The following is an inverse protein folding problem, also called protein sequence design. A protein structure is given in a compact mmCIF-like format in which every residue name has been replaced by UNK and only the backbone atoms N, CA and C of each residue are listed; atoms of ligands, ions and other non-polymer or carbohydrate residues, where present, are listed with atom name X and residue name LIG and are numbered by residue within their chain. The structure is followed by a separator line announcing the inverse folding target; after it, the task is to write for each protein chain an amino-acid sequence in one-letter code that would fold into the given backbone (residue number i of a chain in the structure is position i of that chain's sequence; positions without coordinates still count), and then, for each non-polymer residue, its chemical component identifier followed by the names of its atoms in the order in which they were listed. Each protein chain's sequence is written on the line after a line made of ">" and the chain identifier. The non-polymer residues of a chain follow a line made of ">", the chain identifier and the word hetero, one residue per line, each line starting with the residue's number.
data_IF_704236640166
#
_entry.id   IF_704236640166
#
_cell.length_a   1.000
_cell.length_b   1.000
_cell.length_c   1.000
_cell.angle_alpha   90.00
_cell.angle_beta   90.00
_cell.angle_gamma   90.00
#
_symmetry.space_group_name_H-M   'P 1'
#
loop_
_entity.id
_entity.type
_entity.pdbx_description
1 polymer ?
#
# COMPACT_ATOMS: atom_id res chain seq x y z
N UNK A 1 -9.61 16.38 -16.13
CA UNK A 1 -9.83 15.17 -15.77
C UNK A 1 -10.48 14.55 -14.36
N UNK A 2 -11.96 14.08 -14.91
CA UNK A 2 -12.62 13.61 -13.37
C UNK A 2 -12.07 12.76 -12.71
N UNK A 3 -11.01 13.06 -11.96
CA UNK A 3 -10.82 11.81 -10.70
C UNK A 3 -11.77 10.66 -9.96
N UNK A 4 -11.64 9.84 -10.52
CA UNK A 4 -12.65 8.67 -9.93
C UNK A 4 -12.33 8.57 -8.54
N UNK A 5 -11.54 9.21 -7.94
CA UNK A 5 -11.25 8.93 -6.24
C UNK A 5 -10.60 10.80 -5.73
N UNK A 6 -11.28 11.10 -5.20
CA UNK A 6 -10.39 12.51 -4.25
C UNK A 6 -9.18 12.62 -4.91
N UNK A 7 -8.53 14.16 -5.07
CA UNK A 7 -7.29 14.10 -4.76
C UNK A 7 -7.64 15.05 -6.43
N UNK A 8 -6.34 15.19 -6.61
CA UNK A 8 -6.03 15.73 -8.33
C UNK A 8 -5.70 15.23 -8.83
N UNK A 9 -4.65 14.10 -8.90
CA UNK A 9 -3.93 13.21 -9.63
C UNK A 9 -2.95 14.31 -10.06
N UNK A 10 -2.58 15.42 -9.71
CA UNK A 10 -0.83 15.76 -10.18
C UNK A 10 0.16 15.19 -9.63
N UNK A 11 0.84 14.88 -10.27
CA UNK A 11 2.37 14.49 -10.37
C UNK A 11 2.82 14.82 -8.83
N UNK A 12 3.03 16.57 -8.96
CA UNK A 12 3.49 17.38 -7.97
C UNK A 12 3.13 17.63 -6.49
N UNK A 13 1.98 17.44 -6.60
CA UNK A 13 1.57 16.52 -5.29
C UNK A 13 1.93 15.72 -4.58
N UNK A 14 2.98 14.49 -5.21
CA UNK A 14 3.66 13.51 -4.40
C UNK A 14 4.40 14.54 -3.34
N UNK A 15 3.98 13.24 -2.01
CA UNK A 15 4.66 13.20 -1.30
C UNK A 15 5.73 12.18 -0.56
N UNK A 16 7.02 12.63 -1.69
CA UNK A 16 8.17 11.56 -1.64
C UNK A 16 8.96 11.38 -0.46
N UNK A 17 8.70 12.38 0.43
CA UNK A 17 9.64 12.24 1.80
C UNK A 17 9.26 11.65 3.28
N UNK A 18 7.55 11.08 2.58
CA UNK A 18 6.22 10.65 3.23
C UNK A 18 6.80 9.29 3.98
N UNK A 19 7.66 9.20 4.76
CA UNK A 19 7.80 7.86 5.69
C UNK A 19 6.33 7.32 7.06
N UNK A 20 5.08 6.42 7.02
CA UNK A 20 4.27 6.98 8.00
C UNK A 20 4.84 6.61 9.33
N UNK A 21 4.93 7.02 9.98
CA UNK A 21 5.30 6.92 11.18
C UNK A 21 4.66 5.54 12.11
N UNK A 22 3.37 5.08 11.33
CA UNK A 22 3.16 3.90 12.28
C UNK A 22 3.66 2.91 12.01
N UNK A 23 4.09 2.61 10.20
CA UNK A 23 5.61 1.78 9.76
C UNK A 23 6.78 1.61 10.49
N UNK A 24 7.06 2.67 11.33
CA UNK A 24 8.16 2.92 12.01
C UNK A 24 7.95 2.27 13.24
N UNK A 25 6.61 2.14 13.84
CA UNK A 25 6.53 1.80 15.73
C UNK A 25 5.54 0.16 14.99
N UNK A 26 6.13 -0.98 14.23
CA UNK A 26 5.23 -1.89 14.46
C UNK A 26 5.44 -2.94 15.47
N UNK A 27 4.19 -3.50 16.24
CA UNK A 27 4.54 -4.42 17.22
C UNK A 27 4.77 -5.66 16.65
N UNK A 28 5.29 -6.93 17.57
CA UNK A 28 6.22 -7.92 16.87
C UNK A 28 4.99 -8.97 16.39
N UNK A 29 3.80 -9.23 17.25
CA UNK A 29 3.02 -9.53 16.50
C UNK A 29 1.47 -9.08 15.74
N UNK A 30 2.08 -7.70 15.11
CA UNK A 30 1.54 -7.16 13.75
C UNK A 30 1.03 -7.87 12.97
N UNK A 31 -0.19 -7.64 12.37
CA UNK A 31 -1.57 -8.38 11.64
C UNK A 31 -1.30 -7.54 10.09
N UNK A 32 -1.45 -8.24 9.30
CA UNK A 32 -1.84 -6.91 8.14
C UNK A 32 -2.95 -7.98 6.95
N UNK A 33 -3.92 -7.51 6.57
CA UNK A 33 -4.85 -7.52 5.58
C UNK A 33 -4.55 -6.57 4.73
N UNK A 34 -5.05 -6.90 3.15
CA UNK A 34 -4.28 -6.12 2.13
C UNK A 34 -5.96 -6.42 0.98
N UNK A 35 -6.50 -5.93 0.01
CA UNK A 35 -6.58 -6.50 -1.40
C UNK A 35 -5.49 -6.95 -2.16
N UNK A 36 -4.24 -6.75 -1.97
CA UNK A 36 -3.19 -7.49 -3.01
C UNK A 36 -2.76 -8.50 -2.62
N UNK A 37 -2.80 -8.93 -0.72
CA UNK A 37 -2.46 -10.29 0.12
C UNK A 37 -3.41 -11.09 -0.25
N UNK A 38 -2.83 -12.20 -0.38
CA UNK A 38 -3.79 -13.84 -0.48
C UNK A 38 -3.23 -14.02 1.13
N UNK A 39 -4.38 -13.46 2.34
CA UNK A 39 -4.51 -13.94 3.66
C UNK A 39 -3.85 -12.95 4.37
N UNK A 40 -3.41 -13.46 5.57
CA UNK A 40 -3.14 -12.24 6.66
C UNK A 40 -1.63 -12.24 6.72
N UNK A 41 -0.75 -11.35 6.72
CA UNK A 41 0.43 -11.16 6.62
C UNK A 41 0.84 -10.78 8.57
N UNK A 42 1.86 -12.01 9.27
CA UNK A 42 2.29 -12.15 10.26
C UNK A 42 3.36 -11.47 10.55
N UNK A 43 3.38 -10.62 11.65
CA UNK A 43 4.92 -9.99 11.89
C UNK A 43 5.54 -8.75 11.36
N UNK A 44 6.52 -8.00 11.83
CA UNK A 44 7.06 -6.74 11.63
C UNK A 44 7.54 -6.95 10.30
N UNK A 45 8.34 -7.99 10.13
CA UNK A 45 9.23 -8.67 8.62
C UNK A 45 8.20 -8.62 7.47
N UNK A 46 7.20 -9.34 7.27
CA UNK A 46 6.43 -9.53 6.32
C UNK A 46 5.63 -8.46 6.25
N UNK A 47 5.25 -7.51 6.92
CA UNK A 47 4.66 -6.16 6.65
C UNK A 47 5.52 -5.35 6.14
N UNK A 48 6.52 -5.09 6.33
CA UNK A 48 7.55 -4.59 5.52
C UNK A 48 8.41 -4.71 4.63
N UNK A 49 8.27 -5.98 3.91
CA UNK A 49 8.29 -6.65 2.88
C UNK A 49 7.35 -6.40 1.67
N UNK A 50 6.03 -6.56 2.19
CA UNK A 50 5.27 -6.61 1.27
C UNK A 50 4.70 -4.89 0.86
N UNK A 51 4.88 -3.67 2.07
CA UNK A 51 4.91 -2.52 1.93
C UNK A 51 5.74 -1.86 1.00
N UNK A 52 7.43 -2.42 0.93
CA UNK A 52 8.28 -1.95 0.43
C UNK A 52 8.36 -2.08 -0.50
N UNK A 53 8.09 -3.32 -0.94
CA UNK A 53 7.84 -4.18 -2.23
C UNK A 53 6.81 -3.05 -3.12
N UNK A 54 5.27 -3.06 -2.62
CA UNK A 54 4.41 -2.10 -2.98
C UNK A 54 4.55 -1.00 -3.58
N UNK A 55 4.98 -0.22 -2.89
CA UNK A 55 5.62 1.10 -3.26
C UNK A 55 6.47 1.57 -4.32
N UNK A 56 6.91 0.47 -4.48
CA UNK A 56 8.17 0.60 -5.45
C UNK A 56 6.98 0.08 -7.03
N UNK A 57 5.61 -0.04 -6.97
CA UNK A 57 4.65 -0.24 -7.73
C UNK A 57 4.03 0.99 -8.34
N UNK A 58 4.00 1.87 -7.49
CA UNK A 58 3.69 3.30 -7.96
C UNK A 58 4.53 4.31 -8.24
N UNK A 59 4.30 4.82 -9.29
CA UNK A 59 4.60 6.50 -9.67
C UNK A 59 4.57 7.53 -9.01
N UNK A 60 3.55 7.93 -8.43
CA UNK A 60 3.41 8.85 -7.18
C UNK A 60 2.54 8.33 -6.25
N UNK A 61 1.84 8.89 -5.13
CA UNK A 61 1.47 9.00 -4.06
C UNK A 61 0.78 10.18 -3.60
N UNK A 62 -0.48 10.73 -3.88
CA UNK A 62 -1.21 11.98 -3.83
C UNK A 62 -1.84 11.64 -2.25
N UNK A 63 -2.16 11.86 -1.06
CA UNK A 63 -2.36 11.98 0.05
C UNK A 63 -3.72 13.04 0.53
N UNK A 64 -4.73 12.33 0.76
CA UNK A 64 -5.70 13.45 0.77
C UNK A 64 -6.10 13.07 2.58
N UNK A 65 -6.05 12.28 2.93
CA UNK A 65 -6.09 12.16 4.44
C UNK A 65 -4.86 11.58 4.84
N UNK A 66 -4.08 12.21 6.14
CA UNK A 66 -3.45 11.60 6.98
C UNK A 66 -3.73 11.86 8.23
N UNK A 67 -3.96 11.09 9.28
CA UNK A 67 -3.94 11.24 10.60
C UNK A 67 -4.50 10.42 11.67
N UNK A 68 -4.86 10.89 12.70
CA UNK A 68 -5.02 9.88 13.87
C UNK A 68 -6.73 9.32 13.04
N UNK A 69 -7.38 8.36 13.44
CA UNK A 69 -8.54 7.64 13.42
C UNK A 69 -9.19 7.09 14.85
N UNK A 70 -10.01 7.65 15.15
CA UNK A 70 -10.70 7.02 16.37
C UNK A 70 -9.67 7.01 17.83
N UNK A 71 -9.85 6.21 18.57
CA UNK A 71 -9.08 6.60 19.89
C UNK A 71 -7.53 6.09 20.13
N UNK A 72 -7.49 5.27 19.03
CA UNK A 72 -5.87 4.23 19.40
C UNK A 72 -5.53 4.19 17.32
N UNK A 73 -6.23 5.16 16.62
CA UNK A 73 -5.68 4.71 15.49
C UNK A 73 -5.49 5.60 14.30
N UNK A 74 -4.80 5.31 13.00
CA UNK A 74 -4.10 6.09 12.12
C UNK A 74 -4.73 5.62 10.74
N UNK A 75 -5.44 6.61 9.87
CA UNK A 75 -6.33 6.40 8.52
C UNK A 75 -5.24 6.98 7.57
N UNK A 76 -5.12 6.89 6.61
CA UNK A 76 -4.70 7.49 5.18
C UNK A 76 -5.79 7.42 3.99
N UNK A 77 -5.75 8.21 3.85
CA UNK A 77 -6.68 8.10 2.20
C UNK A 77 -5.76 8.77 1.06
N UNK A 78 -5.65 7.91 0.23
CA UNK A 78 -4.46 8.73 -0.75
C UNK A 78 -5.10 7.93 -2.52
N UNK A 79 -4.35 8.40 -3.42
CA UNK A 79 -4.31 8.19 -4.75
C UNK A 79 -3.18 8.10 -5.27
N UNK A 80 -2.93 7.21 -6.21
CA UNK A 80 -1.53 6.70 -6.49
C UNK A 80 -2.06 6.60 -8.10
N UNK A 81 -0.61 6.65 -8.89
CA UNK A 81 -1.05 5.73 -10.25
C UNK A 81 -0.05 4.93 -10.39
N UNK A 82 -0.28 3.44 -10.85
CA UNK A 82 -0.36 2.45 -11.65
C UNK A 82 0.39 2.31 -12.64
N UNK A 83 0.92 1.17 -13.68
CA UNK A 83 1.04 0.94 -14.78
C UNK A 83 0.38 1.87 -15.86
N UNK A 84 1.53 2.68 -16.81
CA UNK A 84 0.49 3.60 -17.85
C UNK A 84 -0.40 4.42 -16.64
N UNK A 85 -0.28 5.24 -16.34
CA UNK A 85 -1.11 6.10 -15.44
C UNK A 85 -2.58 5.75 -15.26
N UNK A 86 -2.51 4.46 -14.93
CA UNK A 86 -3.86 4.18 -14.23
C UNK A 86 -3.71 4.46 -12.91
N UNK A 87 -5.27 5.52 -12.32
CA UNK A 87 -5.56 6.18 -11.04
C UNK A 87 -5.98 4.59 -10.35
N UNK A 88 -5.35 4.96 -9.21
CA UNK A 88 -5.61 4.05 -7.95
C UNK A 88 -6.03 4.66 -6.78
N UNK A 89 -7.02 4.22 -5.91
CA UNK A 89 -7.37 4.75 -4.48
C UNK A 89 -7.48 4.15 -3.77
N UNK A 90 -6.70 4.35 -2.36
CA UNK A 90 -6.10 3.43 -1.45
C UNK A 90 -7.09 4.00 -0.05
N UNK A 91 -7.08 3.37 0.71
CA UNK A 91 -7.45 3.46 2.44
C UNK A 91 -6.67 2.42 3.27
N UNK A 92 -6.34 3.01 4.00
CA UNK A 92 -4.99 2.51 5.32
C UNK A 92 -6.20 2.81 6.29
N UNK A 93 -6.36 1.68 7.67
CA UNK A 93 -6.64 1.96 8.54
C UNK A 93 -5.76 0.90 9.63
N UNK A 94 -4.96 1.86 10.30
CA UNK A 94 -4.16 1.41 11.06
C UNK A 94 -4.73 1.17 12.96
N UNK A 95 -4.43 0.48 13.67
CA UNK A 95 -5.12 -0.20 14.69
C UNK A 95 -3.69 -0.23 15.65
N UNK A 96 -3.52 0.73 16.71
CA UNK A 96 -2.52 0.44 17.85
C UNK A 96 -2.79 -0.25 18.95
N UNK A 97 -2.07 -0.94 19.55
CA UNK A 97 -2.17 -1.40 21.03
C UNK A 97 -2.01 -0.55 22.20
N UNK A 98 -2.19 -0.82 23.13
CA UNK A 98 -1.81 -0.42 24.22
C UNK A 98 -0.82 0.56 24.82
N UNK A 99 0.52 -0.25 24.12
CA UNK A 99 1.83 0.03 24.17
C UNK A 99 1.88 1.53 23.36
N UNK A 100 1.01 1.97 22.12
CA UNK A 100 0.99 2.63 20.79
C UNK A 100 1.70 2.02 19.94
N UNK A 101 1.71 0.78 19.80
CA UNK A 101 2.29 -0.15 19.30
C UNK A 101 1.56 -0.53 17.62
N UNK A 102 1.23 -0.27 16.40
CA UNK A 102 0.72 -0.92 15.12
C UNK A 102 0.98 -2.36 15.32
N UNK A 103 -0.89 -2.48 16.05
CA UNK A 103 -0.83 -4.02 15.98
C UNK A 103 -1.72 -4.67 14.77
N UNK A 104 -2.71 -3.79 13.99
CA UNK A 104 -3.14 -4.24 13.01
C UNK A 104 -3.36 -3.37 11.44
N UNK A 105 -3.41 -3.72 10.45
CA UNK A 105 -3.56 -3.11 9.12
C UNK A 105 -4.54 -3.57 8.38
N UNK A 106 -5.22 -2.28 7.89
CA UNK A 106 -6.58 -2.62 6.67
C UNK A 106 -5.93 -2.37 5.84
N UNK A 107 -5.98 -3.00 4.47
CA UNK A 107 -5.35 -1.41 3.28
C UNK A 107 -6.53 -2.26 2.45
N UNK A 108 -7.52 -1.17 2.03
CA UNK A 108 -8.45 -1.73 0.49
C UNK A 108 -7.42 -0.73 -0.71
N UNK A 109 -7.85 -1.00 -1.69
CA UNK A 109 -7.32 -0.59 -2.92
C UNK A 109 -8.50 -1.01 -4.10
N UNK A 110 -8.70 0.27 -4.96
CA UNK A 110 -9.91 0.23 -5.88
C UNK A 110 -9.06 0.83 -6.96
N UNK A 111 -9.81 0.80 -8.26
CA UNK A 111 -10.27 -0.43 -8.44
C UNK A 111 -9.82 -1.71 -8.89
N UNK A 112 -11.03 -3.19 -8.33
CA UNK A 112 -10.56 -3.82 -7.88
C UNK A 112 -9.54 -4.63 -8.82
N UNK A 113 -9.43 -4.62 -9.97
CA UNK A 113 -9.41 -4.60 -11.82
C UNK A 113 -7.35 -4.48 -11.53
N UNK A 114 -6.85 -3.31 -10.65
CA UNK A 114 -5.33 -2.57 -10.23
C UNK A 114 -5.55 -3.32 -9.07
N UNK A 115 -6.30 -3.33 -8.16
CA UNK A 115 -5.66 -4.09 -6.80
C UNK A 115 -5.32 -5.36 -7.43
N UNK A 116 -5.83 -6.40 -7.97
CA UNK A 116 -5.94 -7.76 -8.48
C UNK A 116 -4.62 -7.86 -9.33
N UNK A 117 -4.26 -6.97 -10.63
CA UNK A 117 -3.12 -6.68 -11.18
C UNK A 117 -1.55 -6.45 -9.80
N UNK A 118 -1.83 -5.63 -8.65
CA UNK A 118 -1.08 -5.44 -7.82
C UNK A 118 -0.71 -6.76 -6.92
N UNK A 119 -1.52 -7.33 -6.78
CA UNK A 119 -1.67 -8.65 -6.36
C UNK A 119 -0.85 -9.65 -6.12
N UNK A 120 -1.04 -9.81 -7.90
CA UNK A 120 0.05 -11.07 -8.73
C UNK A 120 1.35 -10.23 -8.29
N UNK A 121 2.06 -8.94 -8.64
CA UNK A 121 3.05 -8.52 -8.16
C UNK A 121 3.89 -8.94 -6.77
N UNK A 122 2.52 -8.02 -5.64
CA UNK A 122 3.33 -8.79 -4.23
C UNK A 122 3.00 -10.28 -4.28
N UNK A 123 2.34 -10.95 -4.12
CA UNK A 123 2.66 -12.33 -4.30
C UNK A 123 3.91 -12.94 -4.82
N UNK A 124 4.19 -12.29 -5.79
CA UNK A 124 4.96 -13.28 -6.28
C UNK A 124 6.59 -12.81 -5.67
N UNK A 125 6.51 -11.52 -5.66
CA UNK A 125 7.42 -10.50 -5.28
C UNK A 125 8.14 -10.31 -3.88
N UNK A 126 7.09 -9.67 -3.28
CA UNK A 126 7.35 -9.82 -1.55
C UNK A 126 7.61 -10.96 -0.98
N UNK A 127 7.34 -12.31 -1.20
CA UNK A 127 7.85 -13.19 -1.11
C UNK A 127 8.88 -14.10 -1.19
N UNK A 128 9.81 -13.32 -2.10
CA UNK A 128 11.01 -14.02 -2.67
C UNK A 128 10.70 -15.11 -3.89
N UNK A 129 9.78 -15.09 -4.51
CA UNK A 129 8.96 -16.78 -5.20
C UNK A 129 9.93 -15.91 -6.69
N UNK A 130 10.41 -15.21 -7.31
CA UNK A 130 10.72 -15.00 -8.63
C UNK A 130 12.06 -14.02 -8.14
N UNK A 131 13.03 -14.02 -9.19
CA UNK A 131 14.15 -13.48 -8.78
C UNK A 131 14.02 -12.06 -8.87
N UNK A 132 15.05 -11.29 -8.07
CA UNK A 132 14.85 -9.91 -8.09
C UNK A 132 14.48 -8.83 -9.49
N UNK A 133 15.21 -9.48 -10.62
CA UNK A 133 15.51 -9.07 -12.25
C UNK A 133 13.84 -9.38 -12.85
N UNK A 134 13.30 -10.28 -12.49
CA UNK A 134 11.73 -10.79 -13.09
C UNK A 134 10.49 -9.69 -12.19
N UNK A 135 10.88 -8.96 -10.68
CA UNK A 135 10.40 -7.87 -9.91
C UNK A 135 10.21 -6.68 -10.79
N UNK A 136 11.20 -6.33 -11.35
CA UNK A 136 11.95 -5.15 -11.74
C UNK A 136 10.58 -5.08 -13.25
N UNK A 137 9.51 -3.75 -13.02
CA UNK A 137 8.78 -3.53 -14.31
C UNK A 137 7.60 -4.13 -13.57
N UNK A 138 7.28 -4.97 -12.59
CA UNK A 138 6.47 -5.27 -12.76
C UNK A 138 4.97 -5.19 -12.52
N UNK A 139 4.50 -3.99 -11.93
CA UNK A 139 3.45 -3.01 -12.57
C UNK A 139 3.33 -3.00 -13.48
N UNK A 140 3.70 -2.66 -14.55
CA UNK A 140 3.73 -2.36 -15.98
C UNK A 140 3.39 -3.73 -16.68
N UNK A 141 4.36 -4.73 -16.39
CA UNK A 141 3.97 -6.30 -16.83
C UNK A 141 2.30 -6.93 -16.38
N UNK A 142 1.98 -6.86 -15.85
CA UNK A 142 0.94 -7.48 -15.06
C UNK A 142 -0.99 -6.70 -15.13
N UNK A 143 0.05 -5.60 -14.97
CA UNK A 143 -1.35 -4.66 -15.61
C UNK A 143 -1.96 -4.39 -16.84
N UNK A 144 -0.80 -5.14 -18.21
CA UNK A 144 -1.80 -5.64 -19.57
C UNK A 144 -2.09 -6.96 -19.50
N UNK A 145 -2.55 -7.99 -18.86
CA UNK A 145 -3.22 -9.19 -18.58
C UNK A 145 -4.67 -8.86 -18.25
#
# INVERSE_FOLDING_TARGET
>A
MMTTYPGSGDERTHDREYFPEWLGNLADDVTMEASVVNGIARGPQAVRDILGFARTLYDYQEFIFKGEYGENGFAEDYVARFADDRPIGNVVVVRRNPAGQTSGIVISHRPLAWASAIGVAVQRCAGHREPAARCRGAGRRWARR
#
